data_IF_397973122943
#
_entry.id   IF_397973122943
#
_cell.length_a   1.000
_cell.length_b   1.000
_cell.length_c   1.000
_cell.angle_alpha   90.00
_cell.angle_beta   90.00
_cell.angle_gamma   90.00
#
_symmetry.space_group_name_H-M   'P 1'
#
loop_
_entity.id
_entity.type
_entity.pdbx_description
1 polymer ?
#
# COMPACT_ATOMS: atom_id res chain seq x y z
N UNK A 1 11.18 -74.01 0.63
CA UNK A 1 10.58 -72.47 1.91
C UNK A 1 11.44 -71.82 1.26
N UNK A 2 11.52 -71.95 -0.62
CA UNK A 2 12.28 -70.52 -1.46
C UNK A 2 10.77 -69.44 -1.92
N UNK A 3 9.97 -70.39 -2.32
CA UNK A 3 8.85 -69.80 -2.82
C UNK A 3 7.42 -69.11 -2.28
N UNK A 4 7.62 -68.87 -0.93
CA UNK A 4 6.64 -68.24 -0.09
C UNK A 4 7.16 -66.84 0.17
N UNK A 5 8.62 -66.50 0.33
CA UNK A 5 9.10 -65.11 0.37
C UNK A 5 9.16 -64.46 -0.64
N UNK A 6 9.17 -64.91 -1.76
CA UNK A 6 9.04 -64.78 -2.95
C UNK A 6 7.74 -63.86 -3.49
N UNK A 7 6.51 -64.26 -3.03
CA UNK A 7 5.24 -63.99 -3.06
C UNK A 7 5.14 -62.29 -1.96
N UNK A 8 5.81 -62.41 -0.66
CA UNK A 8 6.15 -61.37 0.12
C UNK A 8 6.18 -59.93 -0.48
N UNK A 9 7.66 -60.57 -1.57
CA UNK A 9 8.58 -59.38 -1.74
C UNK A 9 7.41 -58.81 -2.72
N UNK A 10 6.76 -59.38 -3.85
CA UNK A 10 6.17 -58.67 -4.86
C UNK A 10 4.70 -58.36 -4.19
N UNK A 11 4.39 -58.26 -3.71
CA UNK A 11 3.02 -57.36 -2.62
C UNK A 11 3.93 -56.37 -2.00
N UNK A 12 5.16 -56.16 -1.74
CA UNK A 12 5.85 -55.32 -0.80
C UNK A 12 5.76 -53.90 -1.69
N UNK A 13 6.37 -54.78 -3.13
CA UNK A 13 6.90 -53.12 -4.27
C UNK A 13 5.55 -53.07 -4.84
N UNK A 14 4.23 -53.84 -5.18
CA UNK A 14 3.15 -53.64 -5.75
C UNK A 14 2.89 -52.21 -4.74
N UNK A 15 2.28 -52.24 -3.54
CA UNK A 15 1.95 -51.34 -2.24
C UNK A 15 3.21 -50.21 -2.37
N UNK A 16 3.95 -50.02 -2.91
CA UNK A 16 5.27 -48.86 -3.10
C UNK A 16 4.68 -47.69 -4.35
N UNK A 17 4.25 -48.47 -5.25
CA UNK A 17 3.80 -47.97 -6.56
C UNK A 17 2.24 -47.87 -6.85
N UNK A 18 1.55 -47.54 -5.98
CA UNK A 18 0.16 -47.37 -6.28
C UNK A 18 -0.06 -45.75 -5.54
N UNK A 19 0.17 -44.42 -6.30
CA UNK A 19 -0.63 -43.41 -6.06
C UNK A 19 -1.32 -43.48 -5.13
N UNK A 20 -1.04 -42.65 -3.96
CA UNK A 20 -2.13 -42.28 -3.30
C UNK A 20 -3.38 -41.93 -3.62
N UNK A 21 -4.31 -42.51 -3.74
CA UNK A 21 -5.67 -42.18 -3.66
C UNK A 21 -6.46 -40.69 -3.59
N UNK A 22 -6.56 -40.32 -4.82
CA UNK A 22 -7.55 -39.42 -4.28
C UNK A 22 -7.89 -38.47 -3.33
N UNK A 23 -6.94 -37.87 -3.56
CA UNK A 23 -7.00 -36.20 -2.53
C UNK A 23 -8.00 -35.75 -4.20
N UNK A 24 -9.22 -35.79 -3.82
CA UNK A 24 -9.58 -34.56 -4.29
C UNK A 24 -9.13 -33.36 -4.87
N UNK A 25 -8.48 -33.11 -6.05
CA UNK A 25 -7.92 -31.90 -6.32
C UNK A 25 -8.91 -31.85 -6.75
N UNK A 26 -9.83 -30.68 -5.94
CA UNK A 26 -10.58 -29.63 -6.01
C UNK A 26 -9.73 -28.74 -7.01
N UNK A 27 -10.50 -28.43 -8.54
CA UNK A 27 -9.55 -28.25 -9.30
C UNK A 27 -8.90 -26.39 -9.04
N UNK A 28 -8.24 -26.06 -8.57
CA UNK A 28 -7.73 -25.01 -8.14
C UNK A 28 -8.66 -24.42 -9.19
N UNK A 29 -9.43 -23.49 -8.88
CA UNK A 29 -10.26 -22.85 -9.31
C UNK A 29 -9.12 -22.23 -10.57
N UNK A 30 -8.98 -21.70 -12.35
CA UNK A 30 -8.28 -21.71 -12.68
C UNK A 30 -8.91 -19.94 -12.51
N UNK A 31 -7.56 -19.33 -12.39
CA UNK A 31 -8.02 -18.03 -11.89
C UNK A 31 -9.46 -17.29 -12.81
N UNK A 32 -10.45 -17.25 -12.05
CA UNK A 32 -11.60 -17.08 -13.13
C UNK A 32 -11.43 -16.00 -13.70
N UNK A 33 -11.62 -16.14 -15.17
CA UNK A 33 -11.77 -15.62 -16.55
C UNK A 33 -12.90 -14.80 -16.35
N UNK A 34 -13.23 -14.11 -15.23
CA UNK A 34 -14.16 -13.12 -14.99
C UNK A 34 -14.41 -12.28 -16.01
N UNK A 35 -14.94 -12.12 -16.53
CA UNK A 35 -14.88 -11.66 -18.00
C UNK A 35 -15.44 -10.51 -17.74
N UNK A 36 -14.29 -9.44 -18.34
CA UNK A 36 -14.42 -7.80 -17.71
C UNK A 36 -15.40 -7.17 -18.65
N UNK A 37 -16.45 -7.53 -18.02
CA UNK A 37 -17.63 -6.25 -17.85
C UNK A 37 -17.60 -4.91 -17.53
N UNK A 38 -16.98 -3.94 -17.92
CA UNK A 38 -16.44 -2.74 -17.07
C UNK A 38 -17.76 -2.66 -15.98
N UNK A 39 -17.23 -2.91 -14.93
CA UNK A 39 -18.14 -2.33 -13.60
C UNK A 39 -17.37 -0.99 -13.04
N UNK A 40 -18.68 0.07 -12.63
CA UNK A 40 -18.46 1.66 -12.76
C UNK A 40 -18.29 2.05 -11.23
N UNK A 41 -17.43 1.96 -10.47
CA UNK A 41 -17.02 3.09 -9.21
C UNK A 41 -16.54 4.22 -9.03
N UNK A 42 -15.83 5.01 -8.10
CA UNK A 42 -15.00 6.31 -7.70
C UNK A 42 -13.94 6.50 -6.70
N UNK A 43 -13.22 6.30 -6.95
CA UNK A 43 -11.59 7.29 -5.96
C UNK A 43 -11.75 8.38 -6.28
N UNK A 44 -11.22 8.99 -5.29
CA UNK A 44 -10.90 10.59 -4.80
C UNK A 44 -9.69 10.81 -4.41
N UNK A 45 -8.92 11.93 -5.65
CA UNK A 45 -7.83 12.34 -4.68
C UNK A 45 -8.21 13.88 -4.25
N UNK A 46 -8.36 14.05 -2.79
CA UNK A 46 -8.48 15.09 -2.45
C UNK A 46 -7.59 16.26 -2.17
N UNK A 47 -7.30 17.52 -2.35
CA UNK A 47 -6.88 18.18 -1.81
C UNK A 47 -7.72 19.35 -1.05
N UNK A 48 -6.35 20.08 -0.25
CA UNK A 48 -6.75 21.58 0.78
C UNK A 48 -7.09 22.55 -0.16
N UNK A 49 -7.86 22.77 -0.24
CA UNK A 49 -8.19 24.26 -0.87
C UNK A 49 -7.16 25.44 -0.04
N UNK A 50 -7.25 26.70 -0.28
CA UNK A 50 -6.63 27.76 0.33
C UNK A 50 -7.36 27.92 1.64
N UNK A 51 -8.87 27.82 1.96
CA UNK A 51 -9.37 27.91 3.31
C UNK A 51 -9.34 26.93 3.81
N UNK A 52 -8.35 25.82 3.68
CA UNK A 52 -8.36 24.82 4.67
C UNK A 52 -9.28 23.32 4.54
N UNK A 53 -10.31 23.72 3.47
CA UNK A 53 -11.67 22.71 2.87
C UNK A 53 -10.92 21.59 2.31
N UNK A 54 -11.38 20.36 2.58
CA UNK A 54 -11.19 19.13 1.95
C UNK A 54 -12.07 19.08 0.68
N UNK A 55 -11.18 19.07 -0.42
CA UNK A 55 -12.21 19.15 -1.73
C UNK A 55 -11.33 17.91 -2.43
N UNK A 56 -12.62 17.66 -3.01
CA UNK A 56 -12.52 16.77 -4.44
C UNK A 56 -11.50 16.81 -5.90
N UNK A 57 -10.89 16.89 -5.77
CA UNK A 57 -9.97 17.26 -7.39
C UNK A 57 -10.24 16.37 -8.36
N UNK A 58 -10.65 14.79 -8.32
CA UNK A 58 -10.70 14.08 -9.47
C UNK A 58 -11.66 12.52 -8.50
N UNK A 59 -12.43 12.20 -9.90
CA UNK A 59 -13.29 11.00 -10.00
C UNK A 59 -12.46 10.08 -10.41
N UNK A 60 -13.06 8.59 -9.63
CA UNK A 60 -11.83 7.40 -10.59
C UNK A 60 -13.37 6.11 -10.31
N UNK A 61 -13.48 5.91 -11.30
CA UNK A 61 -13.38 3.98 -11.71
C UNK A 61 -13.87 2.73 -10.60
N UNK A 62 -13.05 2.80 -9.89
CA UNK A 62 -12.83 1.46 -8.74
C UNK A 62 -13.86 0.14 -8.19
N UNK A 63 -13.92 -0.90 -8.66
CA UNK A 63 -14.87 -2.14 -8.01
C UNK A 63 -15.29 -2.73 -7.46
N UNK A 64 -13.91 -2.77 -6.18
CA UNK A 64 -14.22 -3.18 -4.83
C UNK A 64 -13.59 -2.66 -3.64
N UNK A 65 -13.88 -1.64 -3.49
CA UNK A 65 -13.54 -0.72 -2.64
C UNK A 65 -14.56 0.54 -2.18
N UNK A 66 -15.33 0.78 -1.18
CA UNK A 66 -15.49 1.97 -0.54
C UNK A 66 -14.73 3.06 0.20
N UNK A 67 -13.94 3.08 -0.73
CA UNK A 67 -12.88 4.32 -0.52
C UNK A 67 -13.64 6.05 -0.89
N UNK A 68 -14.17 6.51 0.40
CA UNK A 68 -14.35 8.05 0.49
C UNK A 68 -13.05 8.40 1.53
N UNK A 69 -12.57 9.31 1.24
CA UNK A 69 -12.00 10.27 2.52
C UNK A 69 -13.52 10.94 3.30
N UNK A 70 -13.72 10.74 4.66
CA UNK A 70 -14.61 10.81 4.90
C UNK A 70 -14.75 12.41 5.71
N UNK A 71 -13.42 13.23 4.85
CA UNK A 71 -13.23 14.39 5.09
C UNK A 71 -13.40 15.56 4.19
N UNK A 72 -14.27 15.27 2.61
CA UNK A 72 -14.53 15.53 1.80
C UNK A 72 -15.59 16.43 2.14
N UNK A 73 -15.22 18.07 1.83
CA UNK A 73 -16.37 18.85 2.34
C UNK A 73 -16.05 19.29 3.78
N UNK A 74 -15.20 18.93 4.34
CA UNK A 74 -15.33 19.68 5.55
C UNK A 74 -14.08 20.61 5.43
N UNK A 75 -14.32 21.27 6.67
CA UNK A 75 -12.29 22.33 7.07
C UNK A 75 -11.87 21.58 7.59
N UNK A 76 -10.94 20.89 8.01
CA UNK A 76 -9.86 20.70 8.58
C UNK A 76 -9.23 21.41 9.31
N UNK A 77 -9.40 21.87 10.82
CA UNK A 77 -8.64 22.20 11.56
C UNK A 77 -6.92 21.91 11.58
N UNK A 78 -7.11 21.01 12.50
CA UNK A 78 -6.05 19.64 12.72
C UNK A 78 -5.89 18.13 12.61
N UNK A 79 -4.56 18.26 12.64
CA UNK A 79 -4.67 16.73 12.55
C UNK A 79 -3.19 16.55 13.40
N UNK A 80 -3.49 15.17 14.53
CA UNK A 80 -2.33 15.40 15.41
C UNK A 80 -2.42 13.09 15.38
N UNK A 81 -1.26 13.03 15.41
CA UNK A 81 -0.67 12.00 15.44
C UNK A 81 -1.15 11.10 17.09
N UNK A 82 -1.45 10.55 17.26
CA UNK A 82 -2.05 9.90 19.04
C UNK A 82 -0.76 8.86 19.18
N UNK A 83 -0.60 8.53 20.68
CA UNK A 83 0.53 7.85 20.88
C UNK A 83 0.07 6.83 20.43
N UNK A 84 1.14 5.37 20.26
CA UNK A 84 0.91 4.20 20.09
C UNK A 84 2.38 3.22 20.50
N UNK A 85 1.95 1.93 20.35
CA UNK A 85 3.38 1.26 20.88
C UNK A 85 4.36 1.47 20.05
N UNK A 86 4.50 2.32 18.50
CA UNK A 86 5.76 2.29 18.10
C UNK A 86 6.48 3.49 18.14
N UNK A 87 5.95 4.55 18.66
CA UNK A 87 7.01 5.80 18.68
C UNK A 87 6.81 5.93 19.92
N UNK A 88 8.34 6.53 20.66
CA UNK A 88 8.59 7.61 21.77
C UNK A 88 7.32 9.46 21.95
N UNK A 89 7.77 9.13 22.91
CA UNK A 89 7.09 10.92 22.90
C UNK A 89 7.91 11.79 22.04
N UNK A 90 9.31 11.91 21.98
CA UNK A 90 9.91 12.42 21.10
C UNK A 90 9.60 12.19 19.72
N UNK A 91 9.43 10.76 19.17
CA UNK A 91 9.26 10.55 17.74
C UNK A 91 7.63 10.89 17.19
N UNK A 92 6.63 11.16 18.67
CA UNK A 92 5.25 11.89 18.32
C UNK A 92 5.18 13.20 18.26
N UNK A 93 6.15 13.89 18.75
CA UNK A 93 6.28 15.36 18.75
C UNK A 93 7.20 15.77 17.54
N UNK A 94 8.21 15.12 17.15
CA UNK A 94 8.90 15.32 15.49
C UNK A 94 7.45 15.28 14.34
N UNK A 95 6.93 13.65 14.52
CA UNK A 95 5.74 13.90 13.76
C UNK A 95 4.40 14.01 13.50
N UNK A 96 4.27 15.23 14.65
CA UNK A 96 3.33 16.00 14.44
C UNK A 96 3.55 17.49 14.31
N UNK A 97 5.29 18.01 14.17
CA UNK A 97 5.90 19.11 13.89
C UNK A 97 5.75 18.69 12.30
N UNK A 98 5.78 17.58 11.70
CA UNK A 98 5.73 17.19 9.87
C UNK A 98 4.85 17.09 9.79
N UNK A 99 3.68 16.88 10.38
CA UNK A 99 2.30 16.83 9.70
C UNK A 99 1.86 17.94 8.78
N UNK A 100 1.51 19.03 9.46
CA UNK A 100 1.77 20.44 8.63
C UNK A 100 2.30 20.65 7.38
N UNK A 101 3.62 20.67 7.57
CA UNK A 101 4.27 20.53 6.15
C UNK A 101 4.20 19.42 5.53
N UNK A 102 3.76 18.13 5.68
CA UNK A 102 3.65 16.84 4.39
C UNK A 102 2.22 17.63 4.16
N UNK A 103 0.91 18.04 4.44
CA UNK A 103 -0.18 18.65 4.26
C UNK A 103 -0.04 19.49 3.11
N UNK A 104 1.12 20.43 3.68
CA UNK A 104 1.32 21.81 2.60
C UNK A 104 2.26 21.47 1.67
N UNK A 105 3.15 20.95 1.69
CA UNK A 105 3.87 20.18 0.45
C UNK A 105 3.29 19.69 -0.05
N UNK A 106 2.70 18.37 0.05
CA UNK A 106 1.55 17.51 -1.06
C UNK A 106 -0.14 18.09 -1.55
N UNK A 107 -0.13 19.29 -0.50
CA UNK A 107 -1.53 19.97 -0.81
C UNK A 107 -2.91 19.16 -0.72
N UNK A 108 -2.57 18.06 0.18
CA UNK A 108 -3.75 17.00 0.80
C UNK A 108 -3.13 16.38 1.89
N UNK A 109 -4.15 16.17 2.53
CA UNK A 109 -4.65 15.27 3.89
C UNK A 109 -4.18 13.81 3.70
N UNK A 110 -4.60 13.11 2.31
CA UNK A 110 -4.47 11.83 2.13
C UNK A 110 -2.67 11.26 2.39
N UNK A 111 -1.87 12.52 2.07
CA UNK A 111 -0.04 12.00 1.68
C UNK A 111 0.36 11.87 3.74
N UNK A 112 -0.48 12.22 4.34
CA UNK A 112 -0.43 11.74 5.95
C UNK A 112 -0.57 10.42 5.89
N UNK A 113 -2.29 9.98 5.79
CA UNK A 113 -2.25 8.96 5.68
C UNK A 113 -1.67 7.74 5.21
N UNK A 114 -1.32 7.87 4.43
CA UNK A 114 -0.35 7.41 3.31
C UNK A 114 0.71 6.75 4.18
N UNK A 115 1.50 8.01 4.50
CA UNK A 115 2.96 7.75 5.21
C UNK A 115 2.68 6.84 6.19
N UNK A 116 1.43 7.37 7.37
CA UNK A 116 1.24 6.38 8.47
C UNK A 116 0.94 4.66 8.14
N UNK A 117 -0.02 4.82 6.80
CA UNK A 117 0.09 3.24 6.07
C UNK A 117 1.35 2.48 5.79
N UNK A 118 1.84 3.55 5.24
CA UNK A 118 3.54 2.93 4.22
C UNK A 118 4.47 2.46 5.34
N UNK A 119 4.53 3.53 6.03
CA UNK A 119 6.02 3.33 7.04
C UNK A 119 5.67 3.77 8.46
N UNK A 120 4.82 4.03 8.83
CA UNK A 120 4.74 4.53 10.27
C UNK A 120 5.83 5.69 10.67
N UNK A 121 5.82 6.69 9.58
CA UNK A 121 6.65 7.65 10.20
C UNK A 121 7.76 6.98 9.78
N UNK A 122 8.99 5.97 10.04
CA UNK A 122 9.56 5.55 9.56
C UNK A 122 10.51 5.90 8.58
N UNK A 123 11.36 6.93 8.65
CA UNK A 123 12.66 7.33 7.41
C UNK A 123 12.99 6.11 6.72
N UNK A 124 13.61 5.41 7.58
CA UNK A 124 14.17 4.18 7.26
C UNK A 124 13.45 3.09 6.92
N UNK A 125 12.36 2.62 6.92
CA UNK A 125 11.54 1.67 7.19
C UNK A 125 11.74 0.94 5.41
N UNK A 126 12.17 -0.14 5.86
CA UNK A 126 12.56 -1.39 4.84
C UNK A 126 11.32 -2.26 4.57
N UNK A 127 10.73 -2.17 3.75
CA UNK A 127 9.12 -3.04 3.06
C UNK A 127 9.82 -4.57 2.54
N UNK A 128 8.95 -5.46 2.83
CA UNK A 128 9.43 -6.75 2.09
C UNK A 128 9.84 -7.02 0.76
N UNK A 129 9.49 -5.90 0.13
CA UNK A 129 10.02 -5.76 -2.02
C UNK A 129 10.90 -4.73 -2.16
N UNK A 130 12.14 -4.65 -1.29
CA UNK A 130 12.97 -3.40 -1.66
C UNK A 130 12.04 -1.75 -2.05
N UNK A 131 11.13 -1.71 -0.97
CA UNK A 131 10.88 -0.89 -0.91
C UNK A 131 11.26 -0.05 0.62
N UNK A 132 11.33 1.21 0.25
CA UNK A 132 12.57 2.30 1.19
C UNK A 132 11.60 3.33 1.88
N UNK A 133 11.84 3.98 2.92
CA UNK A 133 11.80 5.16 3.39
C UNK A 133 10.13 5.56 3.73
N UNK A 134 9.95 6.73 3.61
CA UNK A 134 9.33 7.66 4.21
C UNK A 134 7.54 6.62 3.16
N UNK A 135 8.11 6.69 2.30
CA UNK A 135 6.82 6.67 1.02
C UNK A 135 7.34 5.58 0.48
N UNK A 136 8.18 4.62 0.82
CA UNK A 136 8.27 3.07 0.42
C UNK A 136 8.41 3.15 -1.08
N UNK A 137 9.38 3.89 -1.60
CA UNK A 137 10.02 3.85 -3.25
C UNK A 137 10.01 2.36 -3.21
N UNK A 138 9.62 1.54 -4.11
CA UNK A 138 10.15 0.33 -4.79
C UNK A 138 11.52 0.69 -5.33
N UNK A 139 12.31 -0.32 -5.33
CA UNK A 139 13.75 -0.38 -5.82
C UNK A 139 14.21 -1.99 -6.35
N UNK A 140 13.09 -2.78 -6.22
CA UNK A 140 13.54 -4.36 -6.78
C UNK A 140 13.50 -4.41 -8.26
N UNK A 141 13.22 -3.49 -9.03
CA UNK A 141 13.83 -3.51 -10.61
C UNK A 141 14.08 -2.59 -11.20
N UNK A 142 14.96 -3.09 -12.15
CA UNK A 142 16.14 -1.59 -13.07
C UNK A 142 15.47 -0.78 -13.31
N UNK A 143 13.79 -1.40 -14.10
CA UNK A 143 12.97 -0.32 -14.92
C UNK A 143 12.83 1.23 -13.64
N UNK A 144 12.95 0.93 -12.51
CA UNK A 144 12.70 2.35 -11.50
C UNK A 144 14.08 3.06 -11.12
N UNK A 145 15.25 3.81 -12.24
CA UNK A 145 16.24 4.00 -11.82
C UNK A 145 16.09 5.29 -11.05
N UNK A 146 15.22 6.01 -10.85
CA UNK A 146 14.77 7.42 -10.58
C UNK A 146 14.97 7.04 -9.11
N UNK A 147 14.00 6.42 -8.74
CA UNK A 147 13.81 5.57 -7.19
C UNK A 147 15.23 4.93 -6.80
N UNK A 148 16.03 4.21 -7.58
CA UNK A 148 16.64 3.18 -7.30
C UNK A 148 18.15 4.65 -7.40
N UNK A 149 18.47 5.73 -8.30
CA UNK A 149 19.15 6.57 -7.80
C UNK A 149 18.74 7.70 -6.10
N UNK A 150 17.81 7.87 -5.93
CA UNK A 150 17.16 8.59 -4.91
C UNK A 150 17.89 7.74 -3.45
N UNK A 151 17.29 6.44 -3.11
CA UNK A 151 17.70 5.76 -2.12
C UNK A 151 18.74 5.65 -2.51
N UNK A 152 19.69 5.90 -2.91
CA UNK A 152 21.54 5.34 -2.56
C UNK A 152 21.80 7.14 -2.77
N UNK A 153 21.00 8.00 -2.71
CA UNK A 153 21.58 9.59 -2.95
C UNK A 153 21.37 9.96 -1.32
N UNK A 154 22.46 10.57 -0.90
CA UNK A 154 22.57 11.57 0.51
C UNK A 154 21.39 12.30 0.90
N UNK A 155 20.16 12.69 -0.12
CA UNK A 155 19.18 13.78 0.20
C UNK A 155 18.18 12.42 0.50
N UNK A 156 18.52 11.27 0.22
CA UNK A 156 17.47 10.00 0.83
C UNK A 156 17.85 10.23 2.59
N UNK A 157 18.60 10.60 3.08
CA UNK A 157 18.86 10.36 4.49
C UNK A 157 18.35 11.74 4.84
N UNK A 158 17.67 12.76 4.63
CA UNK A 158 17.08 13.84 5.34
C UNK A 158 15.29 13.90 4.92
N UNK A 159 14.64 13.54 5.97
CA UNK A 159 13.35 13.38 6.01
C UNK A 159 12.40 14.40 5.44
N UNK A 160 13.30 15.95 5.23
CA UNK A 160 12.87 16.68 4.37
C UNK A 160 13.14 16.64 3.09
N UNK A 161 13.80 16.16 2.55
CA UNK A 161 14.10 15.35 1.17
C UNK A 161 13.40 14.25 0.75
N UNK A 162 12.88 13.45 1.28
CA UNK A 162 12.34 12.54 1.41
C UNK A 162 10.68 13.61 1.36
N UNK A 163 10.14 14.35 2.06
CA UNK A 163 9.04 15.10 1.59
C UNK A 163 8.49 15.57 0.87
N UNK A 164 9.89 16.18 0.28
CA UNK A 164 10.04 17.13 -1.20
C UNK A 164 9.66 15.90 -2.24
N UNK A 165 10.76 15.01 -2.44
CA UNK A 165 10.26 13.93 -3.56
C UNK A 165 9.11 13.20 -3.76
N UNK A 166 8.51 12.62 -2.27
CA UNK A 166 7.34 12.09 -2.12
C UNK A 166 6.15 13.12 -2.40
N UNK A 167 5.99 14.26 -2.25
CA UNK A 167 5.10 15.53 -2.25
C UNK A 167 5.05 15.71 -3.76
N UNK A 168 6.19 15.68 -4.52
CA UNK A 168 6.22 16.01 -6.20
C UNK A 168 5.80 14.47 -6.51
N UNK A 169 6.09 13.65 -6.31
CA UNK A 169 5.78 12.20 -6.78
C UNK A 169 4.28 11.70 -6.81
N UNK A 170 4.06 12.43 -5.39
CA UNK A 170 2.18 11.86 -4.94
C UNK A 170 1.08 13.12 -5.72
N UNK A 171 1.88 14.24 -6.17
CA UNK A 171 1.52 15.33 -7.34
C UNK A 171 1.39 15.18 -8.41
N UNK A 172 2.23 14.48 -8.82
CA UNK A 172 2.48 14.08 -10.39
C UNK A 172 1.79 12.80 -10.48
N UNK A 173 1.39 11.33 -10.03
CA UNK A 173 0.00 11.07 -10.28
C UNK A 173 -0.87 11.88 -10.03
N UNK A 174 -1.41 12.61 -11.15
CA UNK A 174 -3.05 13.27 -11.46
C UNK A 174 -3.68 12.70 -12.22
N UNK A 175 -2.67 11.81 -12.64
CA UNK A 175 -3.82 11.32 -13.95
C UNK A 175 -3.98 9.37 -13.18
N UNK A 176 -5.25 9.53 -12.70
CA UNK A 176 -6.04 8.62 -11.92
C UNK A 176 -6.67 7.43 -12.81
N UNK A 177 -6.08 7.58 -14.41
CA UNK A 177 -6.62 6.63 -15.09
C UNK A 177 -5.29 5.52 -15.08
N UNK A 178 -3.81 6.06 -14.50
CA UNK A 178 -2.26 5.29 -14.38
C UNK A 178 -2.70 4.88 -12.98
N UNK A 179 -3.81 4.38 -12.66
CA UNK A 179 -3.64 3.57 -10.95
C UNK A 179 -4.44 2.35 -11.48
N UNK A 180 -3.83 1.48 -11.14
CA UNK A 180 -4.21 -0.16 -11.30
C UNK A 180 -4.10 -1.12 -9.61
N UNK A 181 -5.28 -1.41 -8.71
CA UNK A 181 -5.26 -2.42 -8.27
C UNK A 181 -4.57 -3.42 -8.66
N UNK A 182 -3.41 -3.91 -7.71
CA UNK A 182 -2.76 -5.25 -7.55
C UNK A 182 -3.28 -6.13 -6.86
N UNK A 183 -4.05 -6.49 -7.58
CA UNK A 183 -4.50 -8.24 -6.59
C UNK A 183 -3.27 -8.61 -6.00
N UNK A 184 -2.14 -8.41 -6.43
CA UNK A 184 -1.00 -9.75 -5.49
C UNK A 184 -0.99 -9.04 -4.16
N UNK A 185 -0.99 -7.58 -4.34
CA UNK A 185 -0.62 -6.47 -2.85
C UNK A 185 -1.68 -6.39 -2.33
N UNK A 186 -2.98 -6.50 -2.69
CA UNK A 186 -4.47 -5.96 -2.01
C UNK A 186 -3.99 -4.62 -2.21
N UNK A 187 -3.63 -3.44 -2.80
CA UNK A 187 -3.30 -2.71 -2.89
C UNK A 187 -3.33 -1.30 -3.93
N UNK A 188 -3.68 -0.32 -4.37
CA UNK A 188 -3.79 0.83 -4.88
C UNK A 188 -2.45 1.29 -5.42
N UNK A 189 -1.90 1.14 -6.85
CA UNK A 189 -0.35 1.69 -7.38
C UNK A 189 -0.90 2.30 -8.78
N UNK A 190 -0.08 3.24 -8.96
CA UNK A 190 0.33 3.79 -9.96
C UNK A 190 0.47 2.83 -11.34
N UNK A 191 0.07 3.36 -12.59
CA UNK A 191 0.80 2.19 -13.59
C UNK A 191 2.31 1.60 -13.78
N UNK A 192 2.79 2.54 -13.43
CA UNK A 192 4.19 2.42 -13.62
C UNK A 192 4.34 1.41 -11.87
N UNK A 193 3.44 1.07 -10.98
CA UNK A 193 3.57 0.50 -10.22
C UNK A 193 4.27 1.03 -9.01
N UNK A 194 4.39 2.12 -8.64
CA UNK A 194 5.12 2.73 -8.47
C UNK A 194 5.19 4.11 -6.96
N UNK A 195 3.83 4.96 -7.30
CA UNK A 195 3.77 6.17 -6.82
C UNK A 195 3.18 6.36 -5.75
N UNK A 196 1.89 5.67 -5.77
CA UNK A 196 0.40 5.25 -4.94
C UNK A 196 0.14 4.19 -3.57
N UNK A 197 1.81 3.93 -3.67
CA UNK A 197 1.86 2.59 -2.27
C UNK A 197 1.04 3.33 -1.30
N UNK A 198 0.15 2.22 -0.55
CA UNK A 198 -0.41 2.69 0.48
C UNK A 198 -2.25 3.30 0.44
N UNK A 199 -2.25 3.65 -0.32
CA UNK A 199 -3.26 4.45 -0.65
C UNK A 199 -4.25 3.65 -0.14
N UNK A 200 -4.85 2.40 -0.77
CA UNK A 200 -5.63 1.53 -0.29
C UNK A 200 -5.49 1.58 1.41
N UNK A 201 -4.94 1.90 1.94
CA UNK A 201 -4.68 1.40 3.33
C UNK A 201 -4.75 2.72 4.22
N UNK A 202 -4.45 3.74 3.76
CA UNK A 202 -4.40 5.29 4.41
C UNK A 202 -5.83 5.54 4.99
N UNK A 203 -7.48 4.87 4.28
CA UNK A 203 -8.18 5.19 5.47
C UNK A 203 -8.77 3.87 6.34
N UNK A 204 -8.02 2.96 6.17
CA UNK A 204 -7.99 2.13 7.05
C UNK A 204 -8.58 2.18 8.75
N UNK A 205 -9.65 1.84 9.28
CA UNK A 205 -10.03 1.99 10.41
C UNK A 205 -8.77 1.74 11.76
N UNK A 206 -7.71 1.12 11.17
CA UNK A 206 -6.49 0.76 11.89
C UNK A 206 -5.72 2.23 11.59
N UNK A 207 -5.36 2.40 10.76
CA UNK A 207 -4.83 3.82 10.58
C UNK A 207 -5.36 5.31 10.94
N UNK A 208 -6.46 5.44 10.51
CA UNK A 208 -7.59 6.71 11.25
C UNK A 208 -7.61 6.55 12.46
N UNK A 209 -8.08 5.73 13.35
CA UNK A 209 -7.97 5.49 14.44
C UNK A 209 -6.17 6.07 15.66
N UNK A 210 -5.49 6.48 14.91
CA UNK A 210 -4.04 7.16 15.23
C UNK A 210 -4.41 8.48 15.18
N UNK A 211 -4.89 8.66 14.52
CA UNK A 211 -5.50 10.49 14.51
C UNK A 211 -6.10 11.30 15.28
N UNK A 212 -6.18 12.35 16.24
CA UNK A 212 -6.76 12.96 16.13
C UNK A 212 -7.06 14.20 14.87
N UNK A 213 -8.46 14.21 14.53
CA UNK A 213 -8.56 15.05 13.02
C UNK A 213 -9.90 15.87 13.71
N UNK A 214 -9.30 17.28 13.95
CA UNK A 214 -10.57 18.24 14.25
C UNK A 214 -11.22 18.59 13.01
N UNK A 215 -12.79 18.85 12.80
CA UNK A 215 -12.62 19.54 11.40
C UNK A 215 -13.94 20.49 11.57
N UNK A 216 -13.96 21.40 10.90
CA UNK A 216 -15.60 22.26 11.21
C UNK A 216 -16.55 21.79 9.94
#
# INVERSE_FOLDING_TARGET
MYRFFFYLFLLGVVLCWLPASNAAILPVPSPHTVADKPVKFTAYQSYLAADGTVTLRRYIKAPTLHYQNPFVGKKIVSVKRLKDKFHTEADLAKINEMIPKLIRECGSIDAVFMVEAESRWDMYAKGPTSDHGLFQWFTGNKRYKDNIAFVRSQDFHSIEKQIEKGCRDFRAVADVNDVLFSARWRDWRSRDGMKWHGMANAYSPGVLKRFEIITE
#
